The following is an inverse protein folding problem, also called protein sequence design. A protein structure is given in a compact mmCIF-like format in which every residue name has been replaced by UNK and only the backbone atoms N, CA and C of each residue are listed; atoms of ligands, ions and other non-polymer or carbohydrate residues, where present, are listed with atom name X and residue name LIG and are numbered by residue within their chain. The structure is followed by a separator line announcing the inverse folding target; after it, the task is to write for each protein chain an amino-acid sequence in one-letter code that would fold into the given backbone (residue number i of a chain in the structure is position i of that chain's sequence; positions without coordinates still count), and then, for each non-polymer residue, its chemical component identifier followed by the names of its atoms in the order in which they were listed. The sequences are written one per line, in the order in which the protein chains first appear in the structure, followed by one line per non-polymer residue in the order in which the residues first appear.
data_IF_880065877299
#
_entry.id   IF_880065877299
#
_cell.length_a   1.000
_cell.length_b   1.000
_cell.length_c   1.000
_cell.angle_alpha   90.00
_cell.angle_beta   90.00
_cell.angle_gamma   90.00
#
_symmetry.space_group_name_H-M   'P 1'
#
loop_
_entity.id
_entity.type
_entity.pdbx_description
1 polymer ?
#
# COMPACT_ATOMS: atom_id res chain seq x y z
N UNK A 1 1.16 -3.28 13.77
CA UNK A 1 1.34 -4.45 12.74
C UNK A 1 1.17 -5.32 13.52
N UNK A 2 0.67 -6.36 13.69
CA UNK A 2 1.31 -7.59 14.77
C UNK A 2 1.09 -8.83 14.07
N UNK A 3 1.87 -9.46 13.91
CA UNK A 3 2.06 -10.99 13.37
C UNK A 3 1.89 -12.44 14.09
N UNK A 4 0.97 -13.19 13.82
CA UNK A 4 1.19 -14.35 14.15
C UNK A 4 2.23 -15.33 14.13
N UNK A 5 2.82 -15.90 15.45
CA UNK A 5 3.92 -16.83 15.49
C UNK A 5 4.36 -18.06 14.13
N UNK A 6 2.65 -18.21 13.42
CA UNK A 6 2.49 -18.86 12.28
C UNK A 6 2.70 -18.57 11.21
N UNK A 7 2.91 -17.24 10.94
CA UNK A 7 3.24 -16.63 9.58
C UNK A 7 4.65 -16.72 9.62
N UNK A 8 4.97 -16.87 8.10
CA UNK A 8 6.21 -16.96 8.39
C UNK A 8 7.13 -15.66 7.72
N UNK A 9 7.84 -14.42 7.56
CA UNK A 9 8.07 -13.46 7.57
C UNK A 9 9.08 -13.32 5.82
N UNK A 10 8.63 -12.63 4.90
CA UNK A 10 9.98 -13.30 3.82
C UNK A 10 11.32 -12.30 4.33
N UNK A 11 12.09 -12.64 3.58
CA UNK A 11 13.29 -11.48 3.84
C UNK A 11 13.21 -10.36 3.67
N UNK A 12 14.28 -9.61 4.00
CA UNK A 12 14.22 -8.26 3.66
C UNK A 12 14.54 -8.30 2.45
N UNK A 13 13.65 -7.08 1.18
CA UNK A 13 14.27 -6.84 -0.45
C UNK A 13 16.34 -6.21 -0.17
N UNK A 14 16.46 -5.94 -1.01
CA UNK A 14 18.01 -5.74 -1.36
C UNK A 14 17.71 -3.97 -1.08
N UNK A 15 16.94 -3.75 -1.67
CA UNK A 15 16.75 -2.32 -2.29
C UNK A 15 17.55 -1.80 -2.88
N UNK A 16 17.55 -0.66 -3.21
CA UNK A 16 18.58 0.52 -3.96
C UNK A 16 19.49 1.33 -3.32
N UNK A 17 20.85 1.15 -4.29
CA UNK A 17 21.87 2.22 -3.45
C UNK A 17 21.81 3.46 -4.56
N UNK A 18 20.09 4.12 -4.47
CA UNK A 18 20.24 5.25 -4.47
C UNK A 18 20.69 6.16 -3.28
N UNK A 19 21.09 7.47 -3.66
CA UNK A 19 21.46 8.68 -2.43
C UNK A 19 20.36 9.38 -2.90
N UNK A 20 19.80 9.90 -0.99
CA UNK A 20 18.83 10.92 -0.66
C UNK A 20 17.56 10.92 -1.55
N UNK A 21 17.31 11.09 -2.64
CA UNK A 21 15.89 10.68 -3.30
C UNK A 21 15.81 9.65 -4.66
N UNK A 22 15.11 8.54 -4.94
CA UNK A 22 15.03 7.96 -6.43
C UNK A 22 14.39 8.78 -7.36
N UNK A 23 15.07 9.24 -8.21
CA UNK A 23 14.55 10.53 -9.26
C UNK A 23 14.98 9.50 -10.58
N UNK A 24 16.08 9.14 -10.79
CA UNK A 24 16.57 8.59 -12.16
C UNK A 24 15.67 6.95 -12.23
N UNK A 25 15.34 6.85 -13.15
CA UNK A 25 14.18 5.14 -13.08
C UNK A 25 15.66 4.44 -13.41
N UNK A 26 16.03 4.50 -14.25
CA UNK A 26 16.96 3.85 -15.06
C UNK A 26 18.63 3.07 -13.99
N UNK A 27 19.17 4.11 -12.82
CA UNK A 27 19.47 4.02 -12.00
C UNK A 27 19.05 3.25 -10.84
N UNK A 28 17.53 3.35 -10.46
CA UNK A 28 17.02 3.15 -9.46
C UNK A 28 16.55 1.25 -9.56
N UNK A 29 17.00 0.29 -8.56
CA UNK A 29 16.53 -0.93 -8.67
C UNK A 29 15.04 -1.28 -8.16
N UNK A 30 14.04 -0.29 -7.33
CA UNK A 30 13.24 -0.09 -7.19
C UNK A 30 12.62 0.22 -8.25
N UNK A 31 13.16 1.18 -9.21
CA UNK A 31 11.73 1.33 -10.38
C UNK A 31 11.80 0.50 -11.24
N UNK A 32 12.89 -0.22 -11.65
CA UNK A 32 12.77 -1.40 -12.05
C UNK A 32 11.46 -2.47 -11.88
N UNK A 33 11.36 -2.67 -10.72
CA UNK A 33 10.46 -3.79 -10.01
C UNK A 33 9.24 -3.22 -10.42
N UNK A 34 8.87 -1.74 -11.14
CA UNK A 34 7.38 -1.28 -11.53
C UNK A 34 7.58 -1.32 -12.56
N UNK A 35 8.23 -1.82 -13.50
CA UNK A 35 8.08 -1.67 -15.14
C UNK A 35 9.39 -0.54 -15.44
N UNK A 36 10.31 -0.57 -15.14
CA UNK A 36 11.51 0.70 -15.32
C UNK A 36 10.96 2.11 -14.54
N UNK A 37 9.96 2.49 -14.63
CA UNK A 37 9.29 3.92 -14.16
C UNK A 37 9.06 3.73 -12.36
N UNK A 38 8.59 5.27 -12.14
CA UNK A 38 8.35 5.40 -10.77
C UNK A 38 6.80 5.46 -10.46
N UNK A 39 5.97 4.91 -9.79
CA UNK A 39 4.61 4.54 -9.46
C UNK A 39 3.96 5.68 -9.48
N UNK A 40 4.48 6.26 -8.69
CA UNK A 40 4.17 8.10 -7.88
C UNK A 40 4.81 8.98 -8.31
N UNK A 41 3.83 10.09 -8.35
CA UNK A 41 4.78 11.64 -9.16
C UNK A 41 4.55 12.40 -7.44
N UNK A 42 5.48 12.98 -7.80
CA UNK A 42 6.32 14.04 -6.51
C UNK A 42 5.38 15.66 -6.50
N UNK A 43 4.17 15.07 -6.32
CA UNK A 43 2.97 15.86 -6.15
C UNK A 43 2.06 15.91 -5.07
N UNK A 44 2.02 16.86 -4.22
CA UNK A 44 1.28 16.90 -3.18
C UNK A 44 1.17 15.77 -1.82
N UNK A 45 2.70 15.80 -2.08
CA UNK A 45 3.48 14.86 -1.12
C UNK A 45 3.25 13.36 -1.27
N UNK A 46 3.50 12.76 -2.80
CA UNK A 46 3.54 11.27 -3.34
C UNK A 46 1.61 11.08 -4.21
N UNK A 47 1.84 10.99 -5.03
CA UNK A 47 0.14 10.59 -5.56
C UNK A 47 0.15 9.19 -6.55
N UNK A 48 -0.24 7.92 -6.52
CA UNK A 48 -0.13 6.66 -7.16
C UNK A 48 -0.64 7.54 -8.54
N UNK A 49 0.00 7.07 -10.02
CA UNK A 49 -0.35 7.64 -11.72
C UNK A 49 -1.33 6.62 -11.87
N UNK A 50 -1.47 5.64 -11.38
CA UNK A 50 -2.84 4.20 -12.16
C UNK A 50 -2.43 3.20 -10.71
N UNK A 51 -3.54 2.19 -10.98
CA UNK A 51 -4.08 1.11 -10.32
C UNK A 51 -2.67 0.32 -10.64
N UNK A 52 -2.01 -0.06 -10.01
CA UNK A 52 -1.36 -1.45 -10.08
C UNK A 52 -1.60 -2.43 -9.48
N UNK A 53 -1.66 -4.06 -10.30
CA UNK A 53 -1.75 -5.37 -9.50
C UNK A 53 -0.54 -5.58 -8.21
N UNK A 54 0.80 -4.72 -8.18
CA UNK A 54 1.36 -4.42 -6.87
C UNK A 54 1.74 -2.97 -7.23
N UNK A 55 2.43 -2.58 -6.49
CA UNK A 55 3.68 -1.23 -6.11
C UNK A 55 4.70 -2.09 -5.35
N UNK A 56 5.57 -1.29 -5.85
CA UNK A 56 7.15 -1.72 -4.91
C UNK A 56 8.29 -0.18 -4.69
N UNK A 57 7.41 -0.16 -3.28
CA UNK A 57 8.44 1.44 -2.72
C UNK A 57 9.79 0.91 -2.35
N UNK A 58 10.46 1.71 -2.10
CA UNK A 58 11.70 1.85 -1.34
C UNK A 58 11.48 1.23 0.15
N UNK A 59 12.53 0.01 0.00
CA UNK A 59 12.34 -0.35 1.82
C UNK A 59 13.45 -0.27 2.72
N UNK A 60 13.41 -0.58 3.58
CA UNK A 60 14.87 -0.51 4.97
C UNK A 60 16.50 -0.28 4.35
N UNK A 61 17.00 -1.44 2.96
CA UNK A 61 17.89 -1.60 2.67
C UNK A 61 17.70 -0.94 1.69
N UNK A 62 17.02 0.15 1.07
CA UNK A 62 17.33 1.68 0.26
C UNK A 62 18.49 2.32 0.96
N UNK A 63 19.38 2.85 0.04
CA UNK A 63 20.03 4.29 0.66
C UNK A 63 19.32 5.77 0.79
N UNK A 64 18.23 5.60 0.00
CA UNK A 64 17.28 6.79 -0.03
C UNK A 64 16.36 6.41 1.06
N UNK A 65 16.29 8.67 2.16
CA UNK A 65 15.69 8.88 2.84
C UNK A 65 14.15 8.55 2.86
N UNK A 66 14.06 8.95 3.70
CA UNK A 66 12.49 9.28 4.02
C UNK A 66 11.52 9.67 3.12
N UNK A 67 12.27 10.99 2.30
CA UNK A 67 11.52 11.99 1.81
C UNK A 67 11.30 11.30 0.24
N UNK A 68 12.05 10.10 -0.19
CA UNK A 68 11.59 9.38 -1.55
C UNK A 68 10.27 9.12 -1.80
N UNK A 69 9.66 9.73 -2.93
CA UNK A 69 8.46 10.07 -3.55
C UNK A 69 8.48 8.37 -3.23
N UNK A 70 8.87 7.41 -3.80
CA UNK A 70 9.16 5.97 -3.71
C UNK A 70 8.59 5.20 -2.26
N UNK A 71 8.69 6.16 -1.13
CA UNK A 71 7.81 5.82 -0.06
C UNK A 71 6.40 6.25 0.35
N UNK A 72 5.61 6.91 -0.73
CA UNK A 72 4.40 7.48 -0.67
C UNK A 72 3.80 7.10 0.54
N UNK A 73 3.29 5.24 0.34
CA UNK A 73 2.22 5.27 1.54
C UNK A 73 3.15 5.09 2.63
N UNK A 74 4.42 5.19 2.82
CA UNK A 74 5.49 4.71 4.45
C UNK A 74 4.94 6.09 5.17
N UNK A 75 4.46 7.76 4.64
CA UNK A 75 4.96 8.76 5.35
C UNK A 75 3.52 8.87 6.15
N UNK A 76 2.65 7.72 6.09
CA UNK A 76 1.35 7.49 7.38
C UNK A 76 0.23 9.06 7.01
N UNK A 77 -0.81 8.58 8.07
CA UNK A 77 -1.75 9.29 7.58
C UNK A 77 -1.64 11.11 7.34
N UNK A 78 -2.32 11.80 6.35
CA UNK A 78 -1.94 12.86 5.90
C UNK A 78 -2.76 13.98 6.45
N UNK A 79 -4.35 13.14 6.17
CA UNK A 79 -5.71 13.89 6.40
C UNK A 79 -6.19 13.70 7.59
N UNK A 80 -7.16 14.67 7.93
CA UNK A 80 -7.89 14.75 9.14
C UNK A 80 -9.40 13.73 8.76
N UNK A 81 -9.00 13.00 9.28
CA UNK A 81 -10.13 11.69 9.05
C UNK A 81 -11.05 11.65 10.28
N UNK A 82 -12.44 11.64 10.17
CA UNK A 82 -13.62 11.46 11.26
C UNK A 82 -14.23 10.03 11.36
N UNK A 83 -14.61 9.40 11.97
CA UNK A 83 -15.18 8.00 12.23
C UNK A 83 -16.73 8.68 12.73
N UNK A 84 -17.65 8.33 12.27
CA UNK A 84 -19.12 8.68 12.05
C UNK A 84 -20.09 7.38 12.02
N UNK A 85 -20.89 7.44 12.72
CA UNK A 85 -22.35 6.50 12.30
C UNK A 85 -23.01 6.93 11.39
N UNK A 86 -23.19 5.77 10.44
CA UNK A 86 -23.79 6.04 9.11
C UNK A 86 -25.53 5.58 9.84
N UNK A 87 -26.62 6.26 8.85
CA UNK A 87 -28.13 5.29 9.33
C UNK A 87 -28.50 4.40 9.40
N UNK A 88 -27.60 3.44 8.14
CA UNK A 88 -27.97 1.75 8.18
C UNK A 88 -26.74 1.23 7.71
N UNK A 89 -25.47 1.34 7.80
CA UNK A 89 -24.58 0.68 7.19
C UNK A 89 -23.32 0.35 9.25
N UNK A 90 -23.63 1.15 9.98
CA UNK A 90 -22.70 1.15 11.24
C UNK A 90 -21.50 2.15 10.84
N UNK A 91 -20.38 1.69 10.90
CA UNK A 91 -19.31 3.35 11.13
C UNK A 91 -18.92 3.33 9.98
N UNK A 92 -18.47 4.63 9.45
CA UNK A 92 -17.82 4.88 8.24
C UNK A 92 -16.79 5.63 8.87
N UNK A 93 -15.95 5.91 7.83
CA UNK A 93 -14.71 7.02 7.78
C UNK A 93 -14.74 8.42 6.24
N UNK A 94 -14.97 9.47 6.97
CA UNK A 94 -15.13 10.61 6.04
C UNK A 94 -13.58 11.60 6.36
N UNK A 95 -13.79 12.75 5.25
CA UNK A 95 -12.74 13.28 5.53
C UNK A 95 -13.15 14.86 5.94
N UNK A 96 -12.18 15.51 6.49
CA UNK A 96 -12.49 16.78 6.63
C UNK A 96 -11.51 17.91 5.57
N UNK A 97 -10.92 17.00 5.03
CA UNK A 97 -9.83 17.45 4.14
C UNK A 97 -10.06 17.25 2.64
N UNK A 98 -9.65 18.11 1.68
CA UNK A 98 -9.44 16.96 0.39
C UNK A 98 -8.42 16.31 0.14
N UNK A 99 -9.08 15.19 -0.38
CA UNK A 99 -8.04 14.36 -0.79
C UNK A 99 -7.78 14.49 -2.51
N UNK A 100 -6.77 14.85 -2.50
CA UNK A 100 -5.71 14.36 -3.96
C UNK A 100 -6.41 12.91 -4.63
N UNK A 101 -7.00 13.18 -5.95
CA UNK A 101 -7.20 11.44 -6.80
C UNK A 101 -5.48 10.90 -6.68
N UNK A 102 -5.28 9.61 -6.44
CA UNK A 102 -4.15 8.56 -6.12
C UNK A 102 -3.43 9.21 -5.20
N UNK A 103 -3.88 9.62 -3.86
CA UNK A 103 -3.49 10.31 -2.51
C UNK A 103 -3.73 8.89 -1.93
N UNK A 104 -2.09 8.76 -1.21
CA UNK A 104 -2.37 7.39 -0.19
C UNK A 104 -3.67 8.09 0.81
N UNK A 105 -4.35 7.07 1.54
CA UNK A 105 -5.55 7.44 2.60
C UNK A 105 -5.03 6.58 4.07
N UNK A 106 -5.09 5.59 4.39
CA UNK A 106 -4.44 4.37 5.08
C UNK A 106 -4.10 3.28 4.85
N UNK A 107 -3.51 2.73 5.44
CA UNK A 107 -3.10 0.95 5.44
C UNK A 107 -4.14 0.50 6.19
N UNK A 108 -4.69 -0.79 5.92
CA UNK A 108 -5.76 -2.08 6.51
C UNK A 108 -4.52 -2.55 7.95
N UNK A 109 -4.45 -1.71 8.60
CA UNK A 109 -3.34 -2.08 9.89
C UNK A 109 -4.18 -3.22 10.56
N UNK A 110 -3.73 -4.85 11.14
CA UNK A 110 -3.99 -5.36 12.12
C UNK A 110 -3.22 -6.51 12.46
N UNK A 111 -3.77 -7.50 12.69
CA UNK A 111 -3.03 -8.78 13.20
C UNK A 111 -3.06 -9.69 11.91
N UNK A 112 -1.53 -10.09 11.51
CA UNK A 112 -1.33 -10.70 10.17
C UNK A 112 -1.68 -12.59 10.51
N UNK A 113 -2.88 -13.28 9.83
CA UNK A 113 -2.65 -14.23 10.23
C UNK A 113 -3.14 -14.99 8.96
N UNK A 114 -3.10 -16.64 8.63
CA UNK A 114 -3.14 -17.19 7.71
C UNK A 114 -4.59 -17.32 7.42
N UNK A 115 -5.73 -17.50 6.65
CA UNK A 115 -6.90 -17.85 6.74
C UNK A 115 -7.38 -18.99 7.38
N UNK A 116 -7.07 -20.33 7.34
CA UNK A 116 -7.09 -21.16 8.47
C UNK A 116 -6.90 -21.30 9.47
N UNK A 117 -6.64 -19.84 10.19
CA UNK A 117 -6.69 -19.86 11.61
C UNK A 117 -7.97 -18.97 11.87
N UNK A 118 -8.79 -17.94 10.52
CA UNK A 118 -9.72 -17.36 11.16
C UNK A 118 -11.15 -18.22 11.14
N UNK A 119 -11.24 -17.81 13.13
CA UNK A 119 -12.33 -18.67 13.22
C UNK A 119 -14.01 -18.59 12.24
N UNK A 120 -14.02 -19.46 11.55
CA UNK A 120 -15.22 -19.12 10.74
C UNK A 120 -16.71 -18.83 11.26
N UNK A 121 -16.89 -18.89 12.54
CA UNK A 121 -18.20 -18.78 13.37
C UNK A 121 -17.62 -17.34 14.53
N UNK A 122 -16.49 -16.58 13.93
CA UNK A 122 -16.96 -15.17 14.74
C UNK A 122 -17.59 -14.34 14.09
N UNK A 123 -18.46 -13.56 14.52
CA UNK A 123 -19.26 -12.59 13.70
C UNK A 123 -18.33 -11.45 13.44
N UNK A 124 -16.67 -11.90 12.80
CA UNK A 124 -16.01 -10.61 12.59
C UNK A 124 -15.80 -9.95 10.81
N UNK A 125 -16.74 -9.03 10.80
CA UNK A 125 -16.79 -8.14 9.57
C UNK A 125 -15.52 -7.33 9.35
N UNK A 126 -14.14 -7.76 10.32
CA UNK A 126 -13.05 -6.77 9.64
C UNK A 126 -12.02 -7.44 9.27
N UNK A 127 -11.84 -8.48 8.83
CA UNK A 127 -11.08 -9.64 8.03
C UNK A 127 -10.94 -9.24 6.92
N UNK A 128 -10.01 -8.62 5.85
CA UNK A 128 -9.37 -7.85 4.81
C UNK A 128 -8.29 -9.15 4.08
N UNK A 129 -8.81 -10.47 2.95
CA UNK A 129 -7.85 -10.83 2.53
C UNK A 129 -6.68 -10.98 1.70
N UNK A 130 -5.58 -10.74 1.85
CA UNK A 130 -4.55 -10.09 1.19
C UNK A 130 -4.20 -10.99 -0.09
N UNK A 131 -4.98 -10.75 -1.25
CA UNK A 131 -4.58 -11.39 -2.75
C UNK A 131 -3.81 -10.53 -3.62
N UNK A 132 -2.88 -10.51 -3.87
CA UNK A 132 -2.51 -9.34 -5.33
C UNK A 132 -1.79 -10.75 -6.52
N UNK A 133 -2.29 -12.33 -5.86
CA UNK A 133 -1.79 -13.33 -6.97
C UNK A 133 -2.96 -13.19 -8.02
N UNK A 134 -3.82 -12.94 -7.70
CA UNK A 134 -5.11 -13.19 -8.97
C UNK A 134 -5.18 -11.87 -9.92
N UNK A 135 -4.87 -10.98 -8.95
CA UNK A 135 -4.82 -9.72 -9.82
C UNK A 135 -2.92 -9.75 -10.61
N UNK A 136 -2.49 -9.94 -10.03
CA UNK A 136 -1.16 -10.65 -10.82
C UNK A 136 -1.03 -11.33 -12.16
N UNK A 137 -1.93 -12.38 -11.66
CA UNK A 137 -2.33 -13.19 -12.77
C UNK A 137 -3.07 -13.17 -14.16
N UNK A 138 -3.62 -11.89 -13.79
CA UNK A 138 -4.68 -11.34 -14.88
C UNK A 138 -5.96 -11.91 -14.67
N UNK A 139 -6.16 -13.16 -13.28
CA UNK A 139 -7.41 -13.66 -12.84
C UNK A 139 -8.48 -13.07 -12.25
N UNK A 140 -8.59 -11.83 -12.09
CA UNK A 140 -8.99 -10.97 -11.29
C UNK A 140 -10.21 -10.46 -12.41
N UNK A 141 -11.15 -10.26 -12.47
CA UNK A 141 -12.08 -9.77 -13.46
C UNK A 141 -12.01 -8.57 -13.37
N UNK A 142 -11.78 -7.25 -12.62
CA UNK A 142 -11.07 -6.08 -12.44
C UNK A 142 -11.25 -5.59 -14.36
N UNK A 143 -12.37 -4.76 -14.34
CA UNK A 143 -12.33 -4.00 -15.68
C UNK A 143 -11.04 -3.16 -15.82
N UNK A 144 -10.47 -3.25 -16.49
CA UNK A 144 -9.62 -1.86 -17.16
C UNK A 144 -10.30 -1.21 -17.81
N UNK A 145 -10.63 -0.09 -16.88
CA UNK A 145 -11.36 1.25 -17.41
C UNK A 145 -10.38 1.84 -18.52
N UNK A 146 -11.36 2.16 -19.64
CA UNK A 146 -10.54 2.48 -20.48
C UNK A 146 -10.48 4.40 -20.10
#
# INVERSE_FOLDING_TARGET
MQVRKSVKLPSNAPGCGCEGTCVDPKRCACARLNGSDFPYVHRDGGRLIEPKAVVFECGPNCGCGLECVNRTSQKGMRYRLEVFCTPKKGWGVRSWDFIPSGAPVCEYIGVLMKTDEVDPASENNYVFDIDCLQTMKGLDGREVYP
#
